data_IF_579413258516
#
_entry.id   IF_579413258516
#
_cell.length_a   1.000
_cell.length_b   1.000
_cell.length_c   1.000
_cell.angle_alpha   90.00
_cell.angle_beta   90.00
_cell.angle_gamma   90.00
#
_symmetry.space_group_name_H-M   'P 1'
#
loop_
_entity.id
_entity.type
_entity.pdbx_description
1 polymer ?
#
# COMPACT_ATOMS: atom_id res chain seq x y z
N UNK A 1 -6.92 22.61 -10.35
CA UNK A 1 -7.51 20.75 -9.24
C UNK A 1 -9.15 20.71 -9.96
N UNK A 2 -8.95 19.06 -10.28
CA UNK A 2 -10.59 18.86 -10.39
C UNK A 2 -11.21 19.66 -8.94
N UNK A 3 -12.44 19.81 -9.43
CA UNK A 3 -14.10 20.25 -8.62
C UNK A 3 -14.26 19.15 -7.78
N UNK A 4 -14.26 18.99 -6.51
CA UNK A 4 -14.77 17.70 -5.50
C UNK A 4 -15.90 17.03 -6.09
N UNK A 5 -17.14 18.15 -6.38
CA UNK A 5 -17.95 17.33 -7.23
C UNK A 5 -18.07 16.40 -8.84
N UNK A 6 -16.98 16.52 -9.34
CA UNK A 6 -16.05 15.91 -10.66
C UNK A 6 -15.78 14.43 -9.89
N UNK A 7 -14.52 14.67 -9.07
CA UNK A 7 -14.06 13.16 -8.26
C UNK A 7 -15.35 12.40 -7.34
N UNK A 8 -16.40 13.26 -7.52
CA UNK A 8 -17.33 12.20 -6.73
C UNK A 8 -17.90 11.53 -7.43
N UNK A 9 -17.77 11.76 -8.71
CA UNK A 9 -18.67 11.49 -9.80
C UNK A 9 -17.98 10.31 -10.43
N UNK A 10 -16.60 10.58 -10.62
CA UNK A 10 -15.52 10.20 -11.25
C UNK A 10 -15.91 8.25 -10.91
N UNK A 11 -15.97 7.27 -11.89
CA UNK A 11 -15.88 6.01 -11.34
C UNK A 11 -14.38 5.43 -11.29
N UNK A 12 -14.25 4.83 -10.02
CA UNK A 12 -13.06 3.95 -9.66
C UNK A 12 -12.53 3.06 -10.41
N UNK A 13 -11.24 2.72 -10.97
CA UNK A 13 -10.63 1.89 -11.14
C UNK A 13 -10.78 0.93 -10.73
N UNK A 14 -10.84 0.42 -9.61
CA UNK A 14 -10.76 -0.59 -8.77
C UNK A 14 -10.98 -0.39 -7.50
N UNK A 15 -10.96 -1.42 -6.65
CA UNK A 15 -11.12 -1.15 -5.41
C UNK A 15 -9.76 -0.29 -4.75
N UNK A 16 -9.71 0.40 -3.70
CA UNK A 16 -8.26 1.35 -3.52
C UNK A 16 -7.88 0.26 -2.41
N UNK A 17 -6.88 -0.13 -2.70
CA UNK A 17 -5.82 -0.52 -1.39
C UNK A 17 -4.31 0.41 -1.44
N UNK A 18 -3.74 0.13 -0.21
CA UNK A 18 -2.45 0.70 0.20
C UNK A 18 -1.63 -0.39 0.78
N UNK A 19 -0.31 -0.39 0.19
CA UNK A 19 0.48 -1.61 0.86
C UNK A 19 1.70 -0.08 1.63
N UNK A 20 1.42 0.07 2.82
CA UNK A 20 2.86 0.83 3.59
C UNK A 20 4.31 -0.14 4.08
N UNK A 21 5.39 -0.01 3.44
CA UNK A 21 6.42 -0.67 3.84
C UNK A 21 6.66 -0.22 5.12
N UNK A 22 7.60 -1.01 5.95
CA UNK A 22 8.00 -0.88 6.96
C UNK A 22 8.76 0.85 7.25
N UNK A 23 9.25 0.86 6.34
CA UNK A 23 9.69 2.19 6.16
C UNK A 23 8.83 3.90 5.93
N UNK A 24 7.72 3.47 5.78
CA UNK A 24 6.57 4.66 5.81
C UNK A 24 5.24 4.11 6.95
N UNK A 25 5.73 2.80 7.61
CA UNK A 25 4.15 2.49 8.06
C UNK A 25 3.19 3.40 8.49
N UNK A 26 4.55 4.47 9.46
CA UNK A 26 3.69 5.40 10.33
C UNK A 26 2.61 6.43 9.35
N UNK A 27 3.09 6.83 7.67
CA UNK A 27 2.64 7.71 7.10
C UNK A 27 1.79 6.92 6.72
N UNK A 28 1.62 5.57 6.35
CA UNK A 28 1.04 4.60 5.57
C UNK A 28 -0.91 4.68 6.37
N UNK A 29 -0.30 4.54 8.01
CA UNK A 29 -1.65 4.57 8.79
C UNK A 29 -2.32 5.67 8.83
N UNK A 30 -2.10 7.06 8.53
CA UNK A 30 -2.58 8.21 8.77
C UNK A 30 -3.28 8.39 7.70
N UNK A 31 -2.25 7.83 6.45
CA UNK A 31 -3.27 7.89 5.25
C UNK A 31 -4.41 7.34 4.93
N UNK A 32 -4.12 6.09 5.74
CA UNK A 32 -5.90 5.21 6.18
C UNK A 32 -6.64 6.06 6.75
N UNK A 33 -6.15 6.32 8.21
CA UNK A 33 -6.92 6.95 8.99
C UNK A 33 -7.70 8.38 8.25
N UNK A 34 -7.34 9.33 7.33
CA UNK A 34 -7.47 10.10 6.94
C UNK A 34 -8.79 9.76 5.69
N UNK A 35 -8.56 8.75 4.69
CA UNK A 35 -9.46 7.95 3.85
C UNK A 35 -10.62 7.26 4.41
N UNK A 36 -10.28 6.66 5.22
CA UNK A 36 -11.62 5.99 6.07
C UNK A 36 -12.61 7.44 6.59
N UNK A 37 -12.19 8.48 6.91
CA UNK A 37 -12.87 9.42 7.64
C UNK A 37 -13.33 10.46 6.56
N UNK A 38 -12.49 10.64 5.35
CA UNK A 38 -12.95 11.07 4.11
C UNK A 38 -13.87 10.23 3.23
N UNK A 39 -14.37 9.51 3.16
CA UNK A 39 -14.78 8.48 2.08
C UNK A 39 -16.42 8.11 2.86
N UNK A 40 -16.36 7.97 4.68
CA UNK A 40 -17.27 7.90 5.17
C UNK A 40 -18.43 8.98 5.21
N UNK A 41 -17.42 10.27 5.18
CA UNK A 41 -18.09 11.47 4.69
C UNK A 41 -19.43 11.68 3.49
N UNK A 42 -18.39 11.52 2.52
CA UNK A 42 -18.70 11.45 1.13
C UNK A 42 -19.77 10.45 1.01
N UNK A 43 -20.50 9.55 1.71
CA UNK A 43 -21.38 8.15 1.71
C UNK A 43 -22.64 8.58 1.63
N UNK A 44 -22.99 10.03 1.68
CA UNK A 44 -24.22 10.76 1.15
C UNK A 44 -24.13 10.29 -0.36
N UNK A 45 -23.57 10.15 -1.03
CA UNK A 45 -23.44 10.63 -2.42
C UNK A 45 -23.40 9.36 -3.15
N UNK A 46 -22.35 8.50 -2.90
CA UNK A 46 -22.10 6.88 -3.35
C UNK A 46 -23.10 5.86 -2.96
N UNK A 47 -24.20 5.66 -3.79
CA UNK A 47 -24.76 4.75 -4.38
C UNK A 47 -24.68 3.32 -4.07
N UNK A 48 -25.35 2.48 -3.95
CA UNK A 48 -25.65 1.01 -3.80
C UNK A 48 -24.97 0.38 -5.63
N UNK A 49 -24.38 1.08 -6.48
CA UNK A 49 -23.92 0.87 -7.53
C UNK A 49 -22.84 -0.32 -7.49
N UNK A 50 -22.82 -1.25 -8.11
CA UNK A 50 -21.57 -2.63 -8.49
C UNK A 50 -20.30 -1.62 -8.52
N UNK A 51 -20.12 -0.49 -9.44
CA UNK A 51 -19.03 0.23 -9.94
C UNK A 51 -18.13 0.81 -8.76
N UNK A 52 -19.11 1.06 -7.69
CA UNK A 52 -18.36 1.81 -6.18
C UNK A 52 -18.01 0.70 -5.14
N UNK A 53 -18.01 -1.13 -5.82
CA UNK A 53 -17.86 -1.96 -4.81
C UNK A 53 -16.43 -1.23 -4.27
N UNK A 54 -16.16 -1.86 -2.68
CA UNK A 54 -14.69 -1.75 -1.93
C UNK A 54 -14.28 0.30 -2.01
N UNK A 55 -15.27 0.84 -2.67
CA UNK A 55 -14.58 2.60 -2.15
C UNK A 55 -14.97 3.16 -0.85
N UNK A 56 -15.75 2.23 0.21
CA UNK A 56 -15.81 2.85 1.28
C UNK A 56 -15.75 1.45 2.36
N UNK A 57 -14.39 1.41 2.99
CA UNK A 57 -13.86 0.35 3.83
C UNK A 57 -13.17 0.98 5.23
N UNK A 58 -13.48 0.12 6.07
CA UNK A 58 -12.89 -0.04 7.04
C UNK A 58 -11.47 0.66 7.13
N UNK A 59 -10.61 -0.22 6.80
CA UNK A 59 -9.09 -0.19 6.34
C UNK A 59 -9.06 -0.48 5.20
N UNK A 60 -8.05 0.24 4.45
CA UNK A 60 -7.31 0.16 2.95
C UNK A 60 -6.21 -0.41 2.97
N UNK A 61 -5.73 -0.48 4.30
CA UNK A 61 -3.99 -1.14 4.43
C UNK A 61 -4.06 -2.75 4.16
N UNK A 62 -3.46 -3.08 3.01
CA UNK A 62 -2.79 -4.26 2.97
C UNK A 62 -1.48 -4.94 4.02
N UNK A 63 -1.59 -6.25 4.62
CA UNK A 63 -0.43 -6.40 5.52
C UNK A 63 0.30 -7.04 4.17
N UNK A 64 2.16 -6.83 4.29
CA UNK A 64 2.92 -7.21 3.25
C UNK A 64 4.20 -7.15 4.37
N UNK A 65 4.89 -7.76 4.04
CA UNK A 65 6.53 -8.11 4.65
C UNK A 65 7.33 -8.63 3.54
N UNK A 66 8.55 -8.13 3.85
CA UNK A 66 9.42 -8.36 3.19
C UNK A 66 11.27 -9.10 4.26
N UNK A 67 11.14 -10.47 4.58
CA UNK A 67 11.77 -11.30 4.92
C UNK A 67 13.08 -11.63 4.58
N UNK A 68 13.95 -11.39 5.18
CA UNK A 68 15.60 -11.70 4.89
C UNK A 68 16.09 -13.79 5.04
N UNK A 69 16.42 -13.95 3.82
CA UNK A 69 16.58 -15.45 4.14
C UNK A 69 18.21 -15.28 4.81
N UNK A 70 18.54 -16.32 4.96
CA UNK A 70 19.96 -16.59 5.92
C UNK A 70 21.22 -16.24 4.44
N UNK A 71 20.77 -16.00 3.37
CA UNK A 71 21.77 -15.52 2.29
C UNK A 71 21.90 -14.15 2.46
N UNK A 72 20.83 -13.66 2.67
CA UNK A 72 20.59 -11.69 2.94
C UNK A 72 19.99 -11.41 1.92
N UNK A 73 19.16 -12.50 0.94
CA UNK A 73 18.34 -12.08 0.26
C UNK A 73 16.69 -11.67 0.74
N UNK A 74 15.55 -10.78 -0.05
CA UNK A 74 14.66 -10.91 0.71
C UNK A 74 13.58 -11.16 -0.68
N UNK A 75 12.38 -11.85 0.13
CA UNK A 75 11.63 -11.69 -0.22
C UNK A 75 10.13 -10.91 -0.18
N UNK A 76 9.39 -10.40 -1.05
CA UNK A 76 7.53 -9.90 -0.79
C UNK A 76 7.33 -10.81 -0.93
N UNK A 77 6.37 -10.37 0.44
CA UNK A 77 5.04 -11.31 0.74
C UNK A 77 3.64 -10.43 1.21
N UNK A 78 2.19 -10.71 0.60
CA UNK A 78 1.14 -10.23 0.45
C UNK A 78 0.62 -11.20 1.55
N UNK A 79 -0.54 -10.77 2.33
CA UNK A 79 -1.38 -11.66 3.56
C UNK A 79 -2.15 -11.61 3.14
N UNK A 80 -2.68 -10.53 2.36
CA UNK A 80 -4.20 -10.42 1.88
C UNK A 80 -4.14 -10.31 0.44
N UNK A 81 -4.73 -10.29 -0.48
CA UNK A 81 -5.41 -10.50 -1.97
C UNK A 81 -5.26 -9.32 -2.39
N UNK A 82 -4.73 -8.69 -3.03
CA UNK A 82 -4.99 -7.34 -3.92
C UNK A 82 -5.20 -7.56 -5.60
N UNK A 83 -6.40 -8.80 -5.74
CA UNK A 83 -6.87 -8.94 -6.72
C UNK A 83 -7.62 -8.16 -7.24
N UNK A 84 -7.36 -7.25 -8.33
CA UNK A 84 -8.42 -6.66 -9.05
C UNK A 84 -8.18 -5.14 -8.43
N UNK A 85 -7.70 -4.89 -7.67
CA UNK A 85 -7.50 -3.67 -6.53
C UNK A 85 -6.90 -2.28 -7.87
N UNK A 86 -7.02 -1.25 -7.35
CA UNK A 86 -6.20 0.06 -7.17
C UNK A 86 -4.89 0.18 -6.71
N UNK A 87 -3.88 -0.41 -6.02
CA UNK A 87 -3.15 -0.32 -5.50
C UNK A 87 -2.02 0.79 -5.49
N UNK A 88 -1.95 1.15 -4.35
CA UNK A 88 -0.71 2.45 -3.59
C UNK A 88 0.46 1.89 -2.61
N UNK A 89 1.64 1.84 -3.03
CA UNK A 89 2.66 1.42 -2.30
C UNK A 89 3.23 2.69 -1.53
N UNK A 90 3.61 2.74 -0.48
CA UNK A 90 4.12 4.12 0.22
C UNK A 90 5.56 3.58 0.57
N UNK A 91 6.36 4.21 0.50
CA UNK A 91 7.83 3.67 0.89
C UNK A 91 8.64 4.59 0.37
N UNK A 92 9.72 5.22 2.46
CA UNK A 92 10.33 6.20 2.38
C UNK A 92 12.02 5.53 2.29
N UNK A 93 12.48 5.79 0.96
CA UNK A 93 13.84 5.14 1.14
C UNK A 93 14.96 5.86 1.92
N UNK A 94 14.44 7.11 2.17
CA UNK A 94 15.58 8.22 3.11
C UNK A 94 15.50 7.82 4.69
N UNK A 95 14.84 6.62 4.97
CA UNK A 95 14.60 6.03 6.01
C UNK A 95 15.59 5.12 6.84
N UNK A 96 17.03 5.72 7.59
CA UNK A 96 17.96 4.91 7.94
C UNK A 96 17.54 4.44 9.45
N UNK A 97 16.41 4.78 10.49
CA UNK A 97 16.37 4.41 11.18
C UNK A 97 16.04 2.70 11.16
N UNK A 98 15.43 2.27 10.33
CA UNK A 98 15.37 0.75 10.45
C UNK A 98 16.36 0.18 10.16
N UNK A 99 16.20 -1.10 10.37
CA UNK A 99 17.63 -1.93 10.64
C UNK A 99 16.95 -3.78 10.35
N UNK A 100 17.52 -4.43 9.93
CA UNK A 100 17.21 -6.09 9.73
C UNK A 100 18.18 -7.04 10.21
N UNK A 101 18.02 -8.05 10.85
CA UNK A 101 19.00 -9.13 11.51
C UNK A 101 18.90 -10.04 10.56
N UNK A 102 20.76 -10.10 10.44
CA UNK A 102 21.19 -11.05 9.08
C UNK A 102 22.48 -12.24 10.42
N UNK A 103 21.98 -13.32 10.57
CA UNK A 103 22.91 -14.20 11.22
C UNK A 103 23.46 -13.65 12.18
N UNK A 104 23.15 -13.42 12.78
CA UNK A 104 23.45 -12.48 14.08
C UNK A 104 23.58 -11.35 14.21
N UNK A 105 24.05 -10.47 13.16
CA UNK A 105 23.99 -8.99 13.43
C UNK A 105 22.75 -7.95 12.66
N UNK A 106 22.88 -6.92 13.28
CA UNK A 106 21.61 -6.12 13.09
C UNK A 106 22.38 -5.19 12.16
N UNK A 107 21.64 -4.69 10.66
CA UNK A 107 22.39 -4.20 9.72
C UNK A 107 20.73 -3.07 9.56
N UNK A 108 21.56 -1.52 9.69
CA UNK A 108 20.78 -0.70 8.59
C UNK A 108 20.50 -0.86 7.12
N UNK A 109 19.40 -0.50 7.01
CA UNK A 109 18.66 -0.35 6.04
C UNK A 109 18.86 0.79 5.03
N UNK A 110 20.35 0.40 3.74
CA UNK A 110 20.08 1.74 3.10
C UNK A 110 18.89 1.89 1.89
N UNK A 111 18.83 3.22 1.14
CA UNK A 111 18.33 3.40 0.10
C UNK A 111 18.32 2.26 -0.76
N UNK A 112 18.87 1.93 -0.90
CA UNK A 112 19.18 0.50 -2.21
C UNK A 112 17.96 -0.57 -1.65
N UNK A 113 18.23 -1.20 -0.23
CA UNK A 113 17.61 -1.80 0.47
C UNK A 113 16.02 -1.58 0.49
N UNK A 114 15.68 -0.25 0.77
CA UNK A 114 14.18 -0.42 0.48
C UNK A 114 13.78 0.01 -0.49
N UNK A 115 14.79 0.21 -1.49
CA UNK A 115 14.11 0.39 -3.20
C UNK A 115 14.19 -1.35 -3.66
N UNK A 116 14.86 -2.34 -3.22
CA UNK A 116 14.49 -3.64 -3.28
C UNK A 116 13.38 -4.09 -3.05
N UNK A 117 13.08 -4.06 -1.95
CA UNK A 117 12.01 -4.37 -1.31
C UNK A 117 10.76 -3.69 -1.25
N UNK A 118 10.67 -2.33 -2.36
CA UNK A 118 9.87 -1.99 -3.03
C UNK A 118 9.10 -3.02 -4.28
N UNK A 119 10.70 -3.04 -5.14
CA UNK A 119 10.68 -4.04 -6.09
C UNK A 119 10.09 -5.60 -5.98
N UNK A 120 10.49 -5.61 -4.91
CA UNK A 120 9.87 -7.03 -4.01
C UNK A 120 8.61 -7.47 -3.95
N UNK A 121 7.69 -6.42 -3.54
CA UNK A 121 6.38 -5.83 -3.10
C UNK A 121 5.81 -6.07 -4.33
N UNK A 122 6.06 -4.95 -5.86
CA UNK A 122 5.57 -4.84 -7.22
C UNK A 122 5.80 -6.06 -7.32
N UNK A 123 6.57 -7.01 -7.50
CA UNK A 123 6.85 -8.52 -7.94
C UNK A 123 5.30 -9.40 -7.67
N UNK A 124 5.50 -9.15 -5.98
CA UNK A 124 4.77 -9.98 -5.33
C UNK A 124 3.22 -9.56 -6.12
N UNK A 125 2.70 -8.20 -6.19
CA UNK A 125 1.32 -7.78 -6.51
C UNK A 125 1.06 -8.06 -8.29
N UNK A 126 2.77 -8.13 -8.86
CA UNK A 126 2.27 -8.39 -10.28
C UNK A 126 1.15 -8.95 -11.14
N UNK A 127 0.56 -8.66 -12.10
CA UNK A 127 -0.67 -9.52 -12.67
C UNK A 127 -1.77 -9.83 -11.80
N UNK A 128 -1.93 -9.55 -10.67
CA UNK A 128 -2.99 -9.57 -9.58
C UNK A 128 -3.47 -7.98 -9.21
N UNK A 129 -3.10 -7.57 -8.82
CA UNK A 129 -3.52 -5.76 -9.05
C UNK A 129 -3.99 -5.30 -10.53
N UNK A 130 -4.94 -4.59 -10.45
CA UNK A 130 -5.64 -4.24 -11.29
C UNK A 130 -4.67 -2.90 -12.12
N UNK A 131 -4.05 -2.14 -10.78
CA UNK A 131 -2.85 -0.64 -11.07
C UNK A 131 -2.07 -1.41 -9.84
N UNK A 132 -0.51 -0.49 -10.29
CA UNK A 132 0.59 -0.24 -9.00
C UNK A 132 0.48 0.80 -9.19
N UNK A 133 0.68 1.86 -8.32
CA UNK A 133 0.73 3.40 -8.25
C UNK A 133 2.07 3.26 -7.03
N UNK A 134 3.06 4.13 -7.32
CA UNK A 134 4.49 4.21 -5.94
C UNK A 134 4.50 5.64 -5.63
#
# INVERSE_FOLDING_TARGET
MPNLRELENALPVGPLKIIALNSAEKLGRNVNDYLVTFRRNMRKTVHDDPAFRGYIENNYLVDASCPRFGSGEGKGELHESVRGTDLYLLVDVCNHSLTYSLNGYTNHMSPDDHFQDLKRVIAAAAGKAHRINV
#
